data_IF_738786717854
#
_entry.id   IF_738786717854
#
_cell.length_a   1.000
_cell.length_b   1.000
_cell.length_c   1.000
_cell.angle_alpha   90.00
_cell.angle_beta   90.00
_cell.angle_gamma   90.00
#
_symmetry.space_group_name_H-M   'P 1'
#
loop_
_entity.id
_entity.type
_entity.pdbx_description
1 polymer ?
#
# COMPACT_ATOMS: atom_id res chain seq x y z
N UNK A 1 15.56 17.18 1.13
CA UNK A 1 14.39 17.29 0.38
C UNK A 1 14.09 16.37 -0.32
N UNK A 2 12.81 15.74 -0.11
CA UNK A 2 12.37 14.77 -0.80
C UNK A 2 11.85 15.35 -2.06
N UNK A 3 12.25 14.64 -2.93
CA UNK A 3 11.74 15.03 -5.01
C UNK A 3 11.58 13.84 -5.52
N UNK A 4 10.19 14.08 -6.46
CA UNK A 4 10.03 12.95 -7.30
C UNK A 4 10.41 13.48 -8.92
N UNK A 5 10.47 12.37 -9.57
CA UNK A 5 11.03 12.57 -10.26
C UNK A 5 10.25 11.47 -11.56
N UNK A 6 9.75 11.53 -12.91
CA UNK A 6 9.69 11.04 -13.75
C UNK A 6 9.81 10.60 -14.81
N UNK A 7 10.37 9.06 -15.28
CA UNK A 7 10.99 9.25 -16.14
C UNK A 7 10.67 8.21 -17.40
N UNK A 8 8.59 8.42 -17.12
CA UNK A 8 7.80 7.50 -18.44
C UNK A 8 6.51 7.43 -17.68
N UNK A 9 5.73 7.10 -18.75
CA UNK A 9 4.25 6.94 -18.25
C UNK A 9 4.05 5.41 -16.93
N UNK A 10 3.67 5.92 -15.62
CA UNK A 10 3.78 5.31 -14.50
C UNK A 10 5.55 4.68 -13.73
N UNK A 11 6.45 5.23 -14.48
CA UNK A 11 7.95 5.20 -13.59
C UNK A 11 8.26 6.55 -13.00
N UNK A 12 8.40 6.35 -12.24
CA UNK A 12 9.22 7.46 -10.99
C UNK A 12 9.75 7.26 -9.87
N UNK A 13 10.72 7.95 -10.11
CA UNK A 13 11.82 7.77 -8.81
C UNK A 13 11.88 8.76 -7.55
N UNK A 14 12.22 8.59 -6.36
CA UNK A 14 12.22 9.59 -5.23
C UNK A 14 13.43 9.14 -4.54
N UNK A 15 13.70 11.25 -4.84
CA UNK A 15 14.99 11.05 -4.11
C UNK A 15 15.02 11.84 -2.77
N UNK A 16 15.83 10.59 -1.80
CA UNK A 16 15.10 11.41 -0.37
C UNK A 16 17.07 11.02 0.29
N UNK A 17 17.81 11.26 -0.28
CA UNK A 17 19.26 11.07 0.53
C UNK A 17 19.57 9.94 -0.09
N UNK A 18 21.11 9.12 -0.44
CA UNK A 18 21.15 8.56 -0.94
C UNK A 18 20.85 7.83 -2.33
N UNK A 19 20.86 5.92 -2.73
CA UNK A 19 19.98 6.23 -3.76
C UNK A 19 18.99 6.36 -3.87
N UNK A 20 18.17 6.42 -4.91
CA UNK A 20 17.14 6.69 -5.03
C UNK A 20 15.65 5.53 -5.02
N UNK A 21 14.81 5.77 -4.44
CA UNK A 21 13.90 4.31 -4.50
C UNK A 21 13.03 4.90 -5.89
N UNK A 22 13.38 3.42 -6.73
CA UNK A 22 12.72 3.48 -7.62
C UNK A 22 10.56 2.46 -7.67
N UNK A 23 10.06 3.15 -8.47
CA UNK A 23 8.73 3.04 -8.51
C UNK A 23 8.14 2.28 -10.13
N UNK A 24 7.70 1.35 -10.22
CA UNK A 24 6.79 1.22 -11.46
C UNK A 24 5.74 0.57 -11.42
N UNK A 25 4.83 1.95 -11.84
CA UNK A 25 3.75 1.77 -11.62
C UNK A 25 2.44 1.96 -12.95
N UNK A 26 3.24 1.12 -14.00
CA UNK A 26 2.55 0.77 -15.30
C UNK A 26 1.31 0.49 -15.28
N UNK A 27 0.90 -0.42 -14.21
CA UNK A 27 0.41 -1.58 -14.28
C UNK A 27 -0.42 -2.33 -15.33
N UNK A 28 -1.20 -2.64 -16.11
CA UNK A 28 -1.53 -3.94 -16.45
C UNK A 28 -0.98 -5.32 -16.51
N UNK A 29 0.05 -5.56 -17.42
CA UNK A 29 0.72 -6.92 -17.48
C UNK A 29 2.07 -6.58 -17.09
N UNK A 30 2.64 -5.17 -16.80
CA UNK A 30 3.73 -4.40 -15.50
C UNK A 30 3.76 -4.71 -13.97
N UNK A 31 2.04 -4.54 -13.96
CA UNK A 31 1.89 -4.59 -12.39
C UNK A 31 2.39 -3.12 -11.73
N UNK A 32 2.00 -2.90 -10.47
CA UNK A 32 2.56 -1.85 -9.57
C UNK A 32 3.53 -2.67 -8.54
N UNK A 33 4.66 -1.62 -8.44
CA UNK A 33 5.68 -2.27 -7.60
C UNK A 33 6.74 -1.33 -6.89
N UNK A 34 7.42 -1.56 -6.12
CA UNK A 34 8.78 -1.19 -5.31
C UNK A 34 9.52 -1.84 -4.44
N UNK A 35 10.75 -2.03 -5.18
CA UNK A 35 11.90 -3.09 -4.62
C UNK A 35 10.97 -4.85 -4.82
N UNK A 36 10.75 -5.69 -3.51
CA UNK A 36 9.88 -6.45 -2.99
C UNK A 36 8.74 -6.23 -2.61
N UNK A 37 7.83 -5.00 -2.31
CA UNK A 37 6.05 -4.85 -3.07
C UNK A 37 5.88 -4.92 -4.13
N UNK A 38 4.81 -5.14 -3.87
CA UNK A 38 4.11 -5.21 -5.56
C UNK A 38 2.06 -5.17 -4.85
N UNK A 39 1.24 -4.41 -5.94
CA UNK A 39 0.06 -4.63 -5.70
C UNK A 39 -0.20 -5.37 -7.07
N UNK A 40 -1.47 -6.51 -6.66
CA UNK A 40 -1.77 -7.11 -8.11
C UNK A 40 -3.25 -7.09 -8.05
N UNK A 41 -3.91 -7.25 -9.30
CA UNK A 41 -5.54 -8.08 -9.24
C UNK A 41 -5.27 -9.18 -8.80
N UNK A 42 -6.59 -9.55 -8.23
CA UNK A 42 -7.17 -10.72 -7.56
C UNK A 42 -7.77 -11.50 -8.86
N UNK A 43 -7.28 -12.50 -8.70
CA UNK A 43 -8.32 -14.20 -9.45
C UNK A 43 -7.96 -13.54 -11.28
N UNK A 44 -8.85 -13.66 -11.84
CA UNK A 44 -8.46 -13.22 -13.32
C UNK A 44 -8.99 -12.19 -13.72
N UNK A 45 -8.76 -11.12 -13.31
CA UNK A 45 -8.72 -9.31 -13.23
C UNK A 45 -7.20 -9.01 -13.49
N UNK A 46 -7.43 -7.56 -14.08
CA UNK A 46 -5.67 -7.49 -14.75
C UNK A 46 -6.12 -5.83 -13.89
N UNK A 47 -4.96 -5.38 -13.70
CA UNK A 47 -4.92 -4.00 -13.24
C UNK A 47 -4.92 -3.34 -14.50
N UNK A 48 -5.54 -2.29 -14.60
CA UNK A 48 -5.72 -1.09 -15.46
C UNK A 48 -4.40 -0.87 -15.79
N UNK A 49 -4.48 -0.06 -17.22
CA UNK A 49 -3.02 0.55 -17.15
C UNK A 49 -2.71 1.96 -17.03
N UNK A 50 -1.46 2.62 -16.73
CA UNK A 50 -1.63 3.92 -16.57
C UNK A 50 -1.40 4.92 -17.38
N UNK A 51 -2.55 5.42 -17.68
CA UNK A 51 -3.22 6.76 -18.40
C UNK A 51 -2.63 8.02 -18.28
N UNK A 52 -2.86 8.70 -16.89
CA UNK A 52 -1.96 9.56 -16.45
C UNK A 52 -1.18 9.70 -15.26
N UNK A 53 -0.29 10.09 -14.89
CA UNK A 53 0.53 10.58 -14.18
C UNK A 53 1.12 12.20 -13.48
N UNK A 54 0.96 12.65 -12.54
CA UNK A 54 1.67 14.15 -12.73
C UNK A 54 2.67 14.09 -10.92
N UNK A 55 3.06 14.96 -10.58
CA UNK A 55 3.45 15.58 -9.25
C UNK A 55 3.05 16.56 -8.90
N UNK A 56 2.26 16.70 -7.88
CA UNK A 56 1.85 17.45 -7.25
C UNK A 56 2.39 17.68 -5.46
N UNK A 57 3.19 18.78 -5.55
CA UNK A 57 3.58 19.11 -4.08
C UNK A 57 4.78 18.15 -3.89
N UNK A 58 4.87 17.24 -3.10
CA UNK A 58 5.69 16.00 -2.93
C UNK A 58 4.64 14.92 -2.98
N UNK A 59 3.62 14.44 -3.74
CA UNK A 59 2.98 13.39 -4.22
C UNK A 59 3.43 13.42 -5.53
N UNK A 60 3.21 11.95 -5.64
CA UNK A 60 3.06 11.75 -6.99
C UNK A 60 1.57 10.57 -7.09
N UNK A 61 1.07 11.21 -8.22
CA UNK A 61 -0.02 10.65 -8.45
C UNK A 61 -0.38 9.97 -10.12
N UNK A 62 -0.89 9.10 -10.09
CA UNK A 62 -1.15 7.97 -11.49
C UNK A 62 -2.40 7.54 -10.85
N UNK A 63 -3.16 7.90 -12.54
CA UNK A 63 -4.82 7.20 -13.08
C UNK A 63 -4.80 6.20 -13.60
N UNK A 64 -5.07 5.21 -13.30
CA UNK A 64 -5.48 4.14 -14.10
C UNK A 64 -6.82 4.27 -14.67
N UNK A 65 -7.74 4.53 -15.97
CA UNK A 65 -8.42 4.58 -16.41
C UNK A 65 -9.33 3.13 -16.42
N UNK A 66 -10.85 3.09 -16.36
CA UNK A 66 -11.15 1.13 -16.24
C UNK A 66 -11.01 1.34 -17.66
N UNK A 67 -11.35 1.47 -18.74
CA UNK A 67 -11.36 1.36 -19.95
C UNK A 67 -11.84 0.00 -20.37
N UNK A 68 -11.37 -0.83 -20.67
CA UNK A 68 -12.07 -2.78 -20.84
C UNK A 68 -11.96 -3.55 -19.69
N UNK A 69 -11.69 -2.99 -18.93
CA UNK A 69 -11.18 -3.62 -17.55
C UNK A 69 -12.22 -3.30 -16.09
N UNK A 70 -12.42 -4.58 -15.34
CA UNK A 70 -12.92 -4.46 -14.33
C UNK A 70 -13.49 -3.45 -13.80
N UNK A 71 -12.55 -2.42 -12.97
CA UNK A 71 -12.48 -0.85 -12.36
C UNK A 71 -11.08 -0.31 -13.06
N UNK A 72 -11.39 0.71 -12.53
CA UNK A 72 -10.41 2.38 -12.58
C UNK A 72 -9.66 2.37 -11.08
N UNK A 73 -8.57 2.36 -11.19
CA UNK A 73 -7.74 2.55 -10.03
C UNK A 73 -7.24 3.77 -10.18
N UNK A 74 -7.07 4.94 -8.84
CA UNK A 74 -6.19 5.96 -8.45
C UNK A 74 -5.09 5.36 -7.63
N UNK A 75 -3.53 5.40 -7.84
CA UNK A 75 -2.73 5.97 -6.73
C UNK A 75 -2.14 7.08 -6.67
N UNK A 76 -2.41 7.12 -5.02
CA UNK A 76 -1.08 8.90 -4.47
C UNK A 76 -0.27 8.15 -3.86
N UNK A 77 1.24 8.60 -3.91
CA UNK A 77 1.90 8.12 -2.92
C UNK A 77 2.62 9.35 -2.64
N UNK A 78 2.58 9.90 -0.89
CA UNK A 78 2.88 10.43 -0.32
C UNK A 78 4.31 9.92 0.65
N UNK A 79 5.64 10.66 0.02
CA UNK A 79 6.60 10.25 1.22
C UNK A 79 6.07 10.84 3.07
N UNK A 80 6.24 10.23 4.39
CA UNK A 80 5.92 10.50 5.09
C UNK A 80 7.09 11.08 5.88
N UNK A 81 8.25 10.12 5.75
CA UNK A 81 9.40 10.18 6.50
C UNK A 81 10.54 9.17 5.50
N UNK A 82 11.90 9.81 5.90
CA UNK A 82 12.61 8.78 5.07
C UNK A 82 14.42 9.23 5.05
N UNK A 83 15.03 8.16 5.12
CA UNK A 83 16.22 8.21 5.17
C UNK A 83 17.30 7.83 4.26
N UNK A 84 18.74 7.55 4.30
CA UNK A 84 19.48 6.40 3.31
C UNK A 84 18.44 5.34 3.26
N UNK A 85 18.25 4.50 3.96
CA UNK A 85 17.95 3.54 4.00
C UNK A 85 16.45 3.12 4.28
N UNK A 86 15.60 3.69 5.00
CA UNK A 86 14.25 3.60 5.28
C UNK A 86 13.35 4.88 4.54
N UNK A 87 12.07 4.03 3.95
CA UNK A 87 11.56 5.23 3.40
C UNK A 87 9.98 4.58 3.81
N UNK A 88 9.16 5.72 4.53
CA UNK A 88 7.62 5.48 4.90
C UNK A 88 6.86 6.21 4.19
N UNK A 89 6.25 5.61 3.27
CA UNK A 89 5.40 6.08 2.20
C UNK A 89 3.62 5.46 2.52
N UNK A 90 2.85 6.87 2.83
CA UNK A 90 1.46 6.70 2.90
C UNK A 90 1.18 6.49 0.72
N UNK A 91 0.35 5.43 0.55
CA UNK A 91 -0.83 4.61 -0.43
C UNK A 91 -1.96 5.26 -0.35
N UNK A 92 -2.57 6.22 -1.03
CA UNK A 92 -3.73 6.23 -1.16
C UNK A 92 -4.34 5.47 -2.41
N UNK A 93 -4.62 4.27 -2.13
CA UNK A 93 -5.55 3.65 -3.20
C UNK A 93 -6.86 3.68 -3.32
N UNK A 94 -7.10 3.95 -4.12
CA UNK A 94 -8.81 4.21 -4.86
C UNK A 94 -9.16 3.48 -5.72
N UNK A 95 -10.23 2.38 -5.25
CA UNK A 95 -10.74 1.64 -6.50
C UNK A 95 -12.06 2.38 -6.96
N UNK A 96 -12.56 2.39 -8.65
CA UNK A 96 -14.23 2.70 -8.56
C UNK A 96 -14.40 1.75 -9.67
N UNK A 97 -15.46 1.51 -10.06
CA UNK A 97 -16.12 0.56 -11.16
C UNK A 97 -17.64 0.66 -11.80
N UNK A 98 -17.67 1.26 -12.76
CA UNK A 98 -18.57 1.47 -13.12
C UNK A 98 -20.07 0.09 -13.82
N UNK A 99 -19.23 -1.11 -13.39
CA UNK A 99 -20.02 -1.84 -13.86
C UNK A 99 -20.61 -2.48 -13.02
N UNK A 100 -22.12 -3.24 -13.07
CA UNK A 100 -22.81 -3.75 -11.86
C UNK A 100 -21.86 -4.86 -11.39
N UNK A 101 -22.08 -5.44 -10.46
CA UNK A 101 -21.62 -6.51 -8.94
C UNK A 101 -20.18 -7.01 -9.86
N UNK A 102 -19.29 -6.21 -9.40
CA UNK A 102 -17.79 -6.50 -9.62
C UNK A 102 -17.08 -6.13 -8.52
N UNK A 103 -16.34 -6.84 -8.11
CA UNK A 103 -15.27 -7.03 -6.92
C UNK A 103 -14.13 -7.19 -7.12
N UNK A 104 -13.70 -5.70 -7.32
CA UNK A 104 -12.48 -5.53 -7.65
C UNK A 104 -11.64 -5.43 -6.14
N UNK A 105 -10.85 -6.58 -6.26
CA UNK A 105 -10.16 -6.73 -5.32
C UNK A 105 -8.07 -6.40 -5.16
N UNK A 106 -7.60 -5.61 -4.39
CA UNK A 106 -6.23 -5.50 -4.63
C UNK A 106 -5.42 -6.59 -3.59
N UNK A 107 -4.60 -6.97 -3.95
CA UNK A 107 -3.62 -8.15 -3.07
C UNK A 107 -1.94 -6.83 -2.57
N UNK A 108 -2.02 -6.04 -1.33
CA UNK A 108 -0.37 -6.00 -1.53
C UNK A 108 0.29 -7.06 -0.91
N UNK A 109 1.50 -7.64 -2.13
CA UNK A 109 2.23 -8.30 -1.68
C UNK A 109 3.67 -8.59 -1.53
N UNK A 110 4.19 -9.00 -0.72
CA UNK A 110 5.21 -8.97 -0.33
C UNK A 110 6.36 -10.23 -0.30
N UNK A 111 7.59 -10.59 -1.63
CA UNK A 111 8.32 -11.32 -1.02
C UNK A 111 9.36 -11.59 0.27
N UNK A 112 9.43 -12.54 0.90
CA UNK A 112 9.64 -12.72 2.01
C UNK A 112 10.33 -13.99 2.69
N UNK A 113 11.23 -13.85 3.53
CA UNK A 113 11.78 -14.95 4.34
C UNK A 113 10.72 -15.96 5.57
N UNK A 114 10.00 -14.91 6.46
CA UNK A 114 9.56 -14.89 7.41
C UNK A 114 8.26 -13.15 7.18
N UNK A 115 7.42 -13.98 8.15
CA UNK A 115 6.13 -12.94 8.37
C UNK A 115 6.35 -12.52 9.56
N UNK A 116 5.63 -11.56 10.70
CA UNK A 116 5.00 -11.05 11.91
C UNK A 116 4.08 -10.82 11.60
N UNK A 117 3.31 -10.33 12.97
CA UNK A 117 2.02 -9.38 12.90
C UNK A 117 1.47 -8.87 14.05
N UNK A 118 1.28 -7.68 14.45
CA UNK A 118 1.49 -7.01 15.53
C UNK A 118 0.37 -6.08 15.40
N UNK A 119 -0.05 -6.92 16.59
CA UNK A 119 -1.58 -5.46 17.32
C UNK A 119 -1.01 -5.02 18.41
N UNK A 120 -0.87 -3.83 18.23
CA UNK A 120 -0.68 -2.72 19.40
C UNK A 120 -1.82 -2.77 20.40
N UNK A 121 -0.97 -2.75 21.38
CA UNK A 121 -2.08 -2.08 22.83
C UNK A 121 -2.84 -0.46 22.52
N UNK A 122 -3.91 -0.83 22.19
CA UNK A 122 -4.36 0.73 22.30
C UNK A 122 -4.60 0.95 24.06
N UNK A 123 -5.43 2.24 24.73
CA UNK A 123 -5.80 2.63 25.74
C UNK A 123 -7.16 2.26 26.09
N UNK A 124 -7.96 1.74 25.02
CA UNK A 124 -9.39 1.59 24.19
C UNK A 124 -9.86 -0.03 24.74
N UNK A 125 -8.86 -0.64 24.97
CA UNK A 125 -9.17 -2.05 24.73
C UNK A 125 -8.76 -3.32 23.68
N UNK A 126 -8.00 -4.28 23.74
CA UNK A 126 -7.99 -4.63 22.58
C UNK A 126 -8.70 -5.23 21.74
N UNK A 127 -9.91 -5.18 22.50
CA UNK A 127 -11.05 -5.97 21.00
C UNK A 127 -11.85 -4.68 20.06
N UNK A 128 -11.62 -3.76 19.81
CA UNK A 128 -11.67 -2.75 18.96
C UNK A 128 -10.69 -2.95 17.69
N UNK A 129 -9.58 -3.35 18.00
CA UNK A 129 -8.70 -3.46 17.00
C UNK A 129 -8.56 -5.19 16.50
N UNK A 130 -8.94 -5.81 17.41
CA UNK A 130 -9.32 -7.38 17.50
C UNK A 130 -10.46 -7.89 16.85
N UNK A 131 -10.94 -7.07 16.24
CA UNK A 131 -12.42 -7.22 14.69
C UNK A 131 -11.98 -8.42 13.90
N UNK A 132 -12.74 -8.63 12.57
CA UNK A 132 -12.56 -9.71 11.61
C UNK A 132 -11.59 -9.53 10.80
N UNK A 133 -10.86 -8.60 10.35
CA UNK A 133 -10.26 -7.94 9.93
C UNK A 133 -8.62 -8.86 10.45
N UNK A 134 -7.40 -7.80 9.32
CA UNK A 134 -6.02 -7.91 9.79
C UNK A 134 -5.25 -7.64 11.30
N UNK A 135 -4.30 -8.30 11.30
CA UNK A 135 -3.65 -7.13 12.33
C UNK A 135 -3.19 -6.00 11.71
N UNK A 136 -2.82 -4.69 12.48
CA UNK A 136 -2.91 -3.24 11.89
C UNK A 136 -1.71 -3.44 11.50
N UNK A 137 -0.30 -4.11 11.83
CA UNK A 137 0.77 -4.28 11.40
C UNK A 137 1.37 -5.57 10.65
N UNK A 138 1.38 -5.77 9.74
CA UNK A 138 2.14 -6.37 9.29
C UNK A 138 3.59 -6.43 8.81
N UNK A 139 4.53 -7.27 9.03
CA UNK A 139 6.05 -7.11 8.95
C UNK A 139 6.56 -8.24 7.72
N UNK A 140 7.00 -8.38 6.89
CA UNK A 140 7.59 -8.81 5.83
C UNK A 140 9.31 -8.86 6.40
N UNK A 141 9.80 -9.79 6.19
CA UNK A 141 11.60 -9.81 6.87
C UNK A 141 12.04 -11.18 5.62
N UNK A 142 13.20 -9.99 5.00
CA UNK A 142 14.22 -10.96 3.97
C UNK A 142 15.17 -10.76 4.42
N UNK A 143 16.73 -11.70 4.17
CA UNK A 143 17.85 -10.79 4.14
C UNK A 143 18.28 -9.68 3.49
N UNK A 144 18.60 -8.86 4.17
CA UNK A 144 18.99 -7.43 3.85
C UNK A 144 18.03 -6.27 3.69
N UNK A 145 16.32 -6.99 3.90
CA UNK A 145 15.31 -5.87 3.84
C UNK A 145 14.54 -6.30 4.56
N UNK A 146 13.47 -5.12 4.59
CA UNK A 146 12.10 -5.88 5.61
C UNK A 146 10.88 -4.90 4.55
N UNK A 147 9.50 -5.09 4.71
CA UNK A 147 8.71 -4.26 4.00
C UNK A 147 7.38 -4.22 5.30
N UNK A 148 7.39 -3.46 6.33
CA UNK A 148 6.17 -3.44 7.06
C UNK A 148 4.88 -2.33 6.45
N UNK A 149 3.57 -3.20 6.81
CA UNK A 149 2.53 -2.39 6.26
C UNK A 149 1.61 -2.18 7.43
N UNK A 150 1.09 -0.80 7.43
CA UNK A 150 0.56 -0.36 8.55
C UNK A 150 -0.99 0.29 7.83
N UNK A 151 -1.90 -0.91 8.13
CA UNK A 151 -3.61 -0.14 8.12
C UNK A 151 -3.80 0.52 9.37
N UNK A 152 -4.68 1.50 9.37
CA UNK A 152 -5.76 2.58 9.95
C UNK A 152 -6.57 1.36 10.51
N UNK A 153 -7.36 1.85 11.33
CA UNK A 153 -8.72 1.63 11.84
C UNK A 153 -9.89 1.35 10.57
N UNK A 154 -9.79 2.34 9.88
CA UNK A 154 -10.04 2.23 8.71
C UNK A 154 -10.22 1.10 7.31
N UNK A 155 -8.91 0.45 7.46
CA UNK A 155 -8.40 -0.46 6.85
C UNK A 155 -7.94 -1.41 7.49
N UNK A 156 -7.67 -1.82 8.09
CA UNK A 156 -7.67 -3.38 8.96
C UNK A 156 -9.11 -4.25 9.01
N UNK A 157 -10.41 -3.45 9.36
CA UNK A 157 -11.59 -4.20 9.57
C UNK A 157 -11.67 -5.23 8.11
N UNK A 158 -11.57 -4.23 6.97
CA UNK A 158 -11.73 -5.15 5.55
C UNK A 158 -10.44 -5.38 5.16
N UNK A 159 -9.66 -5.59 5.47
CA UNK A 159 -8.63 -6.24 5.30
C UNK A 159 -8.07 -7.72 5.32
N UNK A 160 -8.40 -8.68 3.98
CA UNK A 160 -8.06 -10.27 4.57
C UNK A 160 -6.52 -10.69 4.50
N UNK A 161 -5.92 -11.47 5.55
CA UNK A 161 -4.83 -11.94 5.06
C UNK A 161 -4.85 -13.02 4.37
N UNK A 162 -3.92 -13.62 3.22
CA UNK A 162 -4.19 -14.80 2.81
C UNK A 162 -2.57 -14.93 2.46
N UNK A 163 -1.43 -14.82 3.24
CA UNK A 163 -0.29 -15.05 3.70
C UNK A 163 0.23 -16.41 3.84
N UNK A 164 1.48 -16.32 2.99
CA UNK A 164 1.71 -17.70 3.47
C UNK A 164 3.33 -17.52 3.72
N UNK A 165 4.36 -19.09 4.22
CA UNK A 165 5.30 -18.63 5.01
C UNK A 165 6.38 -18.27 3.94
N UNK A 166 6.55 -17.75 2.52
CA UNK A 166 7.27 -17.12 1.93
C UNK A 166 6.75 -15.79 1.14
N UNK A 167 5.36 -15.30 1.45
CA UNK A 167 4.54 -14.12 0.91
C UNK A 167 3.34 -13.59 2.00
N UNK A 168 3.90 -12.32 2.40
CA UNK A 168 3.21 -11.50 2.86
C UNK A 168 2.06 -10.55 1.74
N UNK A 169 0.52 -11.18 2.41
CA UNK A 169 -0.46 -11.14 1.24
C UNK A 169 -1.37 -10.66 1.93
N UNK A 170 -1.85 -9.14 1.77
CA UNK A 170 -3.19 -8.31 2.03
C UNK A 170 -3.99 -8.20 0.98
N UNK A 171 -5.10 -8.64 1.63
CA UNK A 171 -6.30 -7.93 0.33
C UNK A 171 -6.97 -7.11 0.95
N UNK A 172 -6.84 -5.80 -0.16
CA UNK A 172 -7.69 -4.55 0.26
C UNK A 172 -9.59 -4.96 -0.02
N UNK A 173 -9.86 -3.88 0.28
CA UNK A 173 -11.44 -3.54 0.01
C UNK A 173 -12.55 -4.63 -0.02
N UNK A 174 -11.97 -5.95 0.83
CA UNK A 174 -13.37 -6.92 1.23
C UNK A 174 -13.98 -7.49 -0.23
N UNK A 175 -15.49 -7.95 0.25
CA UNK A 175 -15.91 -8.42 -0.75
C UNK A 175 -17.16 -7.75 -1.95
N UNK A 176 -17.18 -6.70 -1.46
CA UNK A 176 -18.54 -5.91 -2.36
C UNK A 176 -17.89 -4.59 -2.67
N UNK A 177 -17.96 -4.02 -3.89
CA UNK A 177 -17.89 -2.95 -4.68
C UNK A 177 -19.67 -2.39 -5.02
N UNK A 178 -20.49 -1.74 -4.89
CA UNK A 178 -22.00 -1.35 -5.74
C UNK A 178 -20.76 -0.38 -6.76
N UNK A 179 -22.13 -0.41 -7.80
CA UNK A 179 -21.69 0.80 -9.20
C UNK A 179 -21.81 2.02 -9.23
N UNK A 180 -20.37 2.32 -9.17
CA UNK A 180 -20.61 3.88 -9.02
C UNK A 180 -20.09 4.69 -7.38
N UNK A 181 -19.83 3.46 -6.68
CA UNK A 181 -19.39 3.53 -5.50
C UNK A 181 -17.46 3.44 -5.16
N UNK A 182 -16.71 4.74 -4.79
CA UNK A 182 -14.87 5.06 -5.23
C UNK A 182 -15.27 3.88 -3.63
N UNK A 183 -14.27 3.10 -3.48
CA UNK A 183 -13.19 2.53 -1.73
C UNK A 183 -12.21 3.02 -1.95
N UNK A 184 -11.55 3.52 -1.15
CA UNK A 184 -10.50 4.09 -0.43
C UNK A 184 -9.65 3.51 0.35
N UNK A 185 -8.11 2.80 0.97
CA UNK A 185 -7.39 2.52 1.04
C UNK A 185 -5.86 3.23 1.37
N UNK A 186 -5.31 3.26 2.85
CA UNK A 186 -4.69 4.53 3.35
C UNK A 186 -3.82 3.49 4.17
N UNK A 187 -3.12 2.39 3.35
CA UNK A 187 -2.01 1.92 3.87
C UNK A 187 -0.34 2.82 4.23
N UNK A 188 -0.07 2.62 5.03
CA UNK A 188 1.54 2.98 5.30
C UNK A 188 2.21 2.05 4.66
N UNK A 189 3.56 2.21 4.21
CA UNK A 189 3.98 1.15 3.96
C UNK A 189 5.76 1.51 4.69
N UNK A 190 6.13 0.71 5.47
CA UNK A 190 7.72 1.08 5.38
C UNK A 190 8.17 0.34 5.03
N UNK A 191 9.35 0.86 4.26
CA UNK A 191 10.30 0.19 3.17
C UNK A 191 11.73 0.13 3.76
N UNK A 192 12.40 -0.30 4.38
CA UNK A 192 13.63 -0.74 4.73
C UNK A 192 14.84 -1.74 4.25
N UNK A 193 16.09 -1.01 3.48
CA UNK A 193 17.10 -1.99 2.56
C UNK A 193 18.32 -1.95 3.42
N UNK A 194 18.58 -1.56 4.84
CA UNK A 194 19.96 -1.71 5.20
C UNK A 194 19.44 -2.91 6.38
N UNK A 195 18.61 -3.77 6.04
CA UNK A 195 19.11 -5.25 6.66
C UNK A 195 18.66 -5.40 8.58
N UNK A 196 18.29 -3.85 8.52
CA UNK A 196 18.15 -4.15 9.88
C UNK A 196 16.72 -3.57 10.26
N UNK A 197 16.11 -4.71 11.05
CA UNK A 197 14.71 -4.73 11.09
C UNK A 197 14.19 -3.39 11.85
N UNK A 198 13.00 -3.30 11.40
CA UNK A 198 12.57 -1.59 12.40
C UNK A 198 11.67 -2.81 13.77
N UNK A 199 11.57 -1.86 15.36
CA UNK A 199 11.16 -2.51 16.13
C UNK A 199 9.97 -2.38 16.42
N UNK A 200 9.10 -3.43 16.93
CA UNK A 200 7.60 -3.19 17.39
C UNK A 200 7.41 -1.66 18.08
N UNK A 201 8.13 -1.07 18.56
CA UNK A 201 8.01 0.21 19.07
C UNK A 201 7.99 1.42 18.11
N UNK A 202 8.67 1.03 17.00
CA UNK A 202 8.76 1.95 16.17
C UNK A 202 7.69 1.70 15.29
N UNK A 203 7.24 0.84 14.78
CA UNK A 203 6.02 0.36 13.97
C UNK A 203 5.03 1.22 14.26
N UNK A 204 4.76 0.70 15.93
CA UNK A 204 3.41 0.66 16.79
C UNK A 204 3.68 2.30 16.70
N UNK A 205 4.72 3.50 16.47
CA UNK A 205 4.79 4.72 16.94
C UNK A 205 4.20 5.39 15.69
N UNK A 206 4.55 4.64 14.61
CA UNK A 206 4.20 4.93 13.19
C UNK A 206 2.71 4.98 12.69
N UNK A 207 2.11 3.39 13.40
CA UNK A 207 0.55 3.39 13.46
C UNK A 207 0.08 3.97 13.98
N UNK A 208 0.71 4.76 15.14
CA UNK A 208 -0.30 5.74 16.08
C UNK A 208 -0.46 7.23 15.41
N UNK A 209 0.81 7.65 14.66
CA UNK A 209 0.80 8.63 13.85
C UNK A 209 -0.24 8.07 12.37
N UNK A 210 -0.43 6.97 11.89
CA UNK A 210 -1.12 6.98 10.63
C UNK A 210 -3.08 6.66 11.55
N UNK A 211 -2.94 6.53 12.16
CA UNK A 211 -4.69 6.53 13.37
C UNK A 211 -5.04 8.11 13.63
N UNK A 212 -4.02 8.57 13.83
CA UNK A 212 -3.81 10.23 14.06
C UNK A 212 -4.20 11.15 12.94
N UNK A 213 -3.39 10.48 12.08
CA UNK A 213 -3.61 10.81 10.47
C UNK A 213 -5.04 11.52 10.02
N UNK A 214 -5.33 12.62 9.41
CA UNK A 214 -6.86 12.98 8.62
C UNK A 214 -6.89 12.25 7.81
N UNK A 215 -8.29 11.89 7.20
CA UNK A 215 -8.45 11.38 6.32
C UNK A 215 -9.16 11.80 5.21
N UNK A 216 -8.15 11.57 4.33
CA UNK A 216 -8.07 12.86 2.84
C UNK A 216 -9.83 12.49 2.02
N UNK A 217 -10.45 13.96 2.52
CA UNK A 217 -11.53 14.26 2.18
C UNK A 217 -12.23 14.26 0.76
N UNK A 218 -11.42 14.18 -0.46
CA UNK A 218 -11.10 14.29 -1.45
C UNK A 218 -10.38 12.95 -2.40
#
# INVERSE_FOLDING_TARGET
MNHWTTDGLGLAQLHCGGEPWKFDARGGSAGIQCGALSLASVDDDRLPAAGEQFVRGNQWHVNYPQGDESFALRLVLSPIASTSDRLVVEACISIQTDLLDTHPKIDVDVMCDDIDSFVPSDQWGDDEVRGSGVAPISLAKSKGHSIAVLLGTHDSPFTTNHSTDSLLRLRLFGDFLEKGVIRRALPWIVIDRSGTLPTESELTQLWQQLVASPIPLT
#
